data_IF_269063367974
#
_entry.id   IF_269063367974
#
_cell.length_a   1.000
_cell.length_b   1.000
_cell.length_c   1.000
_cell.angle_alpha   90.00
_cell.angle_beta   90.00
_cell.angle_gamma   90.00
#
_symmetry.space_group_name_H-M   'P 1'
#
loop_
_entity.id
_entity.type
_entity.pdbx_description
1 polymer ?
#
# COMPACT_ATOMS: atom_id res chain seq x y z
N UNK A 1 21.24 -84.38 3.91
CA UNK A 1 19.85 -83.67 5.09
C UNK A 1 20.91 -82.97 5.45
N UNK A 2 20.49 -81.50 5.05
CA UNK A 2 19.26 -80.45 4.67
C UNK A 2 19.07 -79.30 4.95
N UNK A 3 20.11 -78.74 3.84
CA UNK A 3 19.84 -77.22 3.79
C UNK A 3 19.09 -76.44 3.59
N UNK A 4 18.21 -76.10 4.57
CA UNK A 4 17.07 -75.21 4.61
C UNK A 4 16.89 -73.77 5.38
N UNK A 5 18.04 -73.47 5.83
CA UNK A 5 18.05 -72.69 6.85
C UNK A 5 18.56 -71.36 6.52
N UNK A 6 18.60 -71.38 5.10
CA UNK A 6 19.01 -69.84 4.23
C UNK A 6 17.77 -68.70 3.87
N UNK A 7 16.57 -69.54 4.12
CA UNK A 7 15.51 -68.18 3.39
C UNK A 7 14.96 -67.86 4.60
N UNK A 8 15.23 -67.19 5.42
CA UNK A 8 14.84 -66.18 6.64
C UNK A 8 15.61 -64.47 6.74
N UNK A 9 14.87 -64.27 5.27
CA UNK A 9 14.53 -62.87 5.45
C UNK A 9 14.57 -62.19 6.86
N UNK A 10 15.69 -61.20 6.99
CA UNK A 10 15.25 -60.04 8.42
C UNK A 10 13.89 -59.45 8.02
N UNK A 11 13.21 -59.74 9.12
CA UNK A 11 11.69 -58.84 9.08
C UNK A 11 12.05 -57.33 9.45
N UNK A 12 11.78 -56.38 8.23
CA UNK A 12 12.05 -55.04 8.87
C UNK A 12 11.76 -54.97 10.20
N UNK A 13 12.51 -54.24 10.94
CA UNK A 13 12.27 -53.63 11.99
C UNK A 13 11.28 -52.61 12.19
N UNK A 14 10.20 -52.38 12.40
CA UNK A 14 9.07 -51.41 12.69
C UNK A 14 9.90 -50.83 13.52
N UNK A 15 9.69 -49.22 12.66
CA UNK A 15 10.47 -47.93 13.55
C UNK A 15 9.61 -47.07 14.18
N UNK A 16 9.12 -47.70 15.50
CA UNK A 16 8.36 -47.27 16.15
C UNK A 16 8.56 -45.84 16.41
N UNK A 17 7.44 -45.03 15.95
CA UNK A 17 7.79 -43.50 16.69
C UNK A 17 7.33 -43.20 17.70
N UNK A 18 8.54 -42.62 18.77
CA UNK A 18 7.67 -42.66 19.92
C UNK A 18 7.05 -41.10 19.99
N UNK A 19 6.23 -41.28 20.97
CA UNK A 19 4.70 -40.15 20.96
C UNK A 19 5.85 -38.33 20.77
N UNK A 20 6.88 -38.53 21.96
CA UNK A 20 7.57 -37.48 21.70
C UNK A 20 8.05 -37.04 20.16
N UNK A 21 8.31 -37.62 19.48
CA UNK A 21 8.60 -37.51 18.07
C UNK A 21 7.91 -37.03 17.47
N UNK A 22 6.55 -37.60 17.56
CA UNK A 22 5.02 -37.15 16.53
C UNK A 22 4.83 -35.99 17.39
N UNK A 23 5.04 -35.67 18.94
CA UNK A 23 4.50 -34.59 19.25
C UNK A 23 5.47 -32.91 18.75
N UNK A 24 6.89 -33.29 18.53
CA UNK A 24 7.82 -32.94 18.31
C UNK A 24 7.48 -31.83 16.96
N UNK A 25 7.15 -33.39 15.55
CA UNK A 25 6.94 -32.90 14.60
C UNK A 25 5.69 -32.24 14.28
N UNK A 26 4.26 -32.55 14.97
CA UNK A 26 2.95 -31.36 15.17
C UNK A 26 3.86 -29.95 15.24
N UNK A 27 4.19 -30.04 16.61
CA UNK A 27 4.73 -28.54 17.10
C UNK A 27 5.57 -28.08 16.06
N UNK A 28 6.59 -28.70 15.29
CA UNK A 28 7.72 -27.91 14.30
C UNK A 28 6.60 -27.22 12.70
N UNK A 29 5.60 -28.20 12.55
CA UNK A 29 4.59 -28.07 11.74
C UNK A 29 3.45 -26.98 12.17
N UNK A 30 2.47 -27.32 12.85
CA UNK A 30 2.21 -25.82 13.58
C UNK A 30 3.28 -24.33 13.14
N UNK A 31 4.34 -24.40 14.09
CA UNK A 31 5.14 -23.11 13.55
C UNK A 31 5.47 -22.92 12.06
N UNK A 32 5.85 -23.86 11.18
CA UNK A 32 6.19 -23.47 9.88
C UNK A 32 4.80 -22.95 9.47
N UNK A 33 3.49 -23.68 9.63
CA UNK A 33 2.42 -23.53 9.02
C UNK A 33 1.95 -22.12 9.62
N UNK A 34 2.10 -21.40 11.07
CA UNK A 34 1.68 -20.01 11.27
C UNK A 34 2.96 -19.70 10.93
N UNK A 35 3.96 -19.63 10.77
CA UNK A 35 5.12 -18.59 10.06
C UNK A 35 4.65 -18.25 8.24
N UNK A 36 4.62 -19.61 7.94
CA UNK A 36 4.04 -19.02 6.24
C UNK A 36 2.87 -18.46 6.15
N UNK A 37 1.45 -18.47 7.43
CA UNK A 37 0.87 -18.05 6.69
C UNK A 37 0.95 -16.26 7.44
N UNK A 38 1.86 -16.52 8.53
CA UNK A 38 2.49 -14.29 8.33
C UNK A 38 3.09 -14.12 7.20
N UNK A 39 3.97 -14.82 7.32
CA UNK A 39 5.19 -14.36 5.32
C UNK A 39 3.32 -14.41 4.66
N UNK A 40 2.79 -15.13 4.29
CA UNK A 40 2.11 -15.13 2.82
C UNK A 40 1.46 -13.38 3.04
N UNK A 41 0.42 -13.11 4.01
CA UNK A 41 -0.06 -11.77 5.15
C UNK A 41 0.62 -10.75 4.64
N UNK A 42 2.36 -10.67 4.92
CA UNK A 42 3.57 -9.68 5.06
C UNK A 42 3.26 -9.67 3.18
N UNK A 43 3.10 -11.01 2.62
CA UNK A 43 3.44 -10.74 0.62
C UNK A 43 2.31 -9.93 -0.03
N UNK A 44 1.53 -9.66 0.57
CA UNK A 44 0.76 -8.79 -0.28
C UNK A 44 1.41 -7.38 -0.60
N UNK A 45 1.54 -7.19 -1.68
CA UNK A 45 2.05 -6.04 -2.53
C UNK A 45 1.35 -4.62 -2.32
N UNK A 46 2.14 -3.48 -2.47
CA UNK A 46 1.15 -2.26 -2.85
C UNK A 46 0.58 -2.33 -3.83
N UNK A 47 -0.57 -1.62 -3.51
CA UNK A 47 -1.86 -1.16 -5.07
C UNK A 47 -1.14 -1.33 -6.20
N UNK A 48 -1.06 -2.16 -7.01
CA UNK A 48 -0.37 -2.06 -8.67
C UNK A 48 -1.72 -1.71 -9.50
N UNK A 49 -0.93 -1.28 -10.92
CA UNK A 49 -2.18 -0.56 -11.74
C UNK A 49 -3.18 -1.92 -12.24
N UNK A 50 -4.14 -1.15 -12.47
CA UNK A 50 -5.08 -2.30 -12.73
C UNK A 50 -6.07 -2.72 -11.30
N UNK A 51 -5.63 -2.62 -10.35
CA UNK A 51 -6.24 -3.26 -8.90
C UNK A 51 -7.37 -1.97 -8.27
N UNK A 52 -8.36 -2.87 -8.04
CA UNK A 52 -8.75 -1.92 -7.42
C UNK A 52 -8.00 -0.87 -6.01
N UNK A 53 -8.10 0.27 -5.66
CA UNK A 53 -7.80 1.31 -4.61
C UNK A 53 -8.72 0.83 -3.58
N UNK A 54 -7.55 0.63 -2.41
CA UNK A 54 -7.88 0.06 -0.92
C UNK A 54 -8.58 1.38 -0.45
N UNK A 55 -10.20 0.93 -0.48
CA UNK A 55 -10.84 2.69 0.38
C UNK A 55 -10.50 3.27 1.63
N UNK A 56 -10.68 4.18 1.82
CA UNK A 56 -10.61 4.74 2.96
C UNK A 56 -11.22 6.01 3.41
N UNK A 57 -11.59 6.63 4.70
CA UNK A 57 -12.24 7.68 5.08
C UNK A 57 -11.13 8.36 6.20
N UNK A 58 -10.69 9.69 5.66
CA UNK A 58 -9.90 10.90 5.94
C UNK A 58 -10.66 12.16 6.62
N UNK A 59 -10.07 12.26 7.89
CA UNK A 59 -10.65 13.38 8.10
C UNK A 59 -9.57 14.15 8.03
N UNK A 60 -9.82 15.53 6.96
CA UNK A 60 -9.06 16.54 7.36
C UNK A 60 -8.41 17.29 8.16
N UNK A 61 -7.82 18.56 8.01
CA UNK A 61 -6.79 19.18 8.72
C UNK A 61 -8.09 20.58 8.98
N UNK A 62 -9.05 20.83 7.94
CA UNK A 62 -9.76 21.91 7.89
C UNK A 62 -11.77 21.43 8.47
N UNK A 63 -11.10 20.13 9.28
CA UNK A 63 -12.78 19.37 9.19
C UNK A 63 -13.65 18.78 8.55
N UNK A 64 -13.02 18.52 7.42
CA UNK A 64 -13.82 18.14 6.32
C UNK A 64 -13.74 16.03 6.33
N UNK A 65 -15.00 15.51 5.97
CA UNK A 65 -14.32 14.08 5.79
C UNK A 65 -14.76 13.72 4.75
N UNK A 66 -13.72 12.89 3.93
CA UNK A 66 -13.05 12.24 2.65
C UNK A 66 -13.27 11.19 2.53
N UNK A 67 -14.38 10.29 1.58
CA UNK A 67 -14.39 9.24 1.72
C UNK A 67 -13.90 8.86 0.06
N UNK A 68 -12.54 7.81 -0.16
CA UNK A 68 -12.02 7.90 -1.30
C UNK A 68 -13.21 7.32 -2.62
N UNK A 69 -14.12 6.55 -2.25
CA UNK A 69 -15.00 5.64 -2.87
C UNK A 69 -15.99 6.59 -3.11
N UNK A 70 -16.37 8.05 -2.49
CA UNK A 70 -17.40 8.67 -3.09
C UNK A 70 -16.56 10.19 -4.06
N UNK A 71 -15.46 9.83 -4.81
CA UNK A 71 -15.01 10.31 -5.63
C UNK A 71 -14.72 9.71 -6.93
N UNK A 72 -15.64 8.40 -6.75
CA UNK A 72 -16.02 7.72 -8.31
C UNK A 72 -16.33 9.19 -9.12
N UNK A 73 -15.83 8.55 -10.85
CA UNK A 73 -16.07 9.20 -11.74
C UNK A 73 -14.67 11.12 -11.89
N UNK A 74 -13.68 10.95 -10.57
CA UNK A 74 -12.66 12.16 -10.55
C UNK A 74 -11.39 11.20 -10.94
N UNK A 75 -10.41 11.68 -11.38
CA UNK A 75 -9.27 11.24 -11.16
C UNK A 75 -8.43 11.55 -9.54
N UNK A 76 -7.95 11.37 -8.82
CA UNK A 76 -7.40 11.12 -7.55
C UNK A 76 -6.06 10.46 -7.34
N UNK A 77 -5.17 11.67 -6.87
CA UNK A 77 -3.90 11.48 -6.56
C UNK A 77 -3.80 11.78 -5.30
N UNK A 78 -3.65 10.82 -4.60
CA UNK A 78 -3.68 10.56 -3.40
C UNK A 78 -1.16 10.48 -2.92
N UNK A 79 -0.80 11.12 -2.44
CA UNK A 79 0.06 11.70 -1.64
C UNK A 79 0.00 11.38 -0.55
N UNK A 80 1.14 11.10 0.36
CA UNK A 80 1.67 9.91 1.50
C UNK A 80 2.71 10.73 1.85
N UNK A 81 2.51 11.77 2.62
CA UNK A 81 3.77 12.80 2.84
C UNK A 81 4.05 13.33 4.87
N UNK A 82 4.85 13.42 5.00
CA UNK A 82 4.90 14.38 6.47
C UNK A 82 6.16 15.68 6.30
N UNK A 83 6.23 16.47 7.18
CA UNK A 83 6.80 17.82 7.55
C UNK A 83 8.57 17.33 7.45
N UNK A 84 8.52 15.96 8.08
CA UNK A 84 10.12 15.64 8.72
C UNK A 84 10.41 15.20 7.09
N UNK A 85 9.63 15.18 5.72
CA UNK A 85 10.23 14.55 4.46
C UNK A 85 10.68 15.54 3.79
N UNK A 86 12.67 15.50 3.49
CA UNK A 86 12.64 16.77 2.73
C UNK A 86 12.37 16.41 1.31
N UNK A 87 12.23 15.11 0.74
CA UNK A 87 12.27 15.15 -0.73
C UNK A 87 10.35 15.52 -0.98
N UNK A 88 9.62 15.75 0.26
CA UNK A 88 7.78 16.02 -0.15
C UNK A 88 8.11 17.61 0.08
N UNK A 89 8.84 18.26 0.35
CA UNK A 89 9.36 19.69 0.23
C UNK A 89 9.48 20.25 -1.29
N UNK A 90 10.16 19.02 -1.82
CA UNK A 90 10.66 19.20 -3.28
C UNK A 90 8.76 18.82 -4.56
N UNK A 91 8.27 17.74 -3.71
CA UNK A 91 7.05 17.85 -4.67
C UNK A 91 6.21 18.68 -4.53
N UNK A 92 5.82 19.36 -3.37
CA UNK A 92 4.64 19.54 -2.72
C UNK A 92 3.97 20.60 -4.06
N UNK A 93 4.93 21.60 -4.42
CA UNK A 93 4.64 22.63 -5.32
C UNK A 93 3.91 22.47 -6.47
N UNK A 94 4.69 21.09 -6.79
CA UNK A 94 4.20 20.14 -7.99
C UNK A 94 2.58 19.61 -8.13
N UNK A 95 2.56 19.12 -6.71
CA UNK A 95 1.24 18.89 -6.28
C UNK A 95 -0.16 19.44 -6.21
N UNK A 96 0.62 21.01 -6.10
CA UNK A 96 -0.73 22.27 -5.80
C UNK A 96 -0.70 22.57 -7.47
N UNK A 97 0.26 22.44 -7.98
CA UNK A 97 0.12 23.22 -9.62
C UNK A 97 -0.67 22.08 -10.34
N UNK A 98 -0.41 21.33 -10.05
CA UNK A 98 -1.42 20.03 -10.74
C UNK A 98 -3.03 20.03 -9.96
N UNK A 99 -2.78 20.07 -9.15
CA UNK A 99 -4.70 20.60 -8.33
C UNK A 99 -5.32 21.45 -9.43
N UNK A 100 -4.23 22.85 -9.02
CA UNK A 100 -4.67 24.25 -9.62
C UNK A 100 -5.05 23.59 -11.20
N UNK A 101 -4.33 23.13 -12.16
CA UNK A 101 -4.21 23.29 -13.88
C UNK A 101 -5.37 22.11 -13.69
N UNK A 102 -5.76 20.81 -13.44
CA UNK A 102 -6.38 20.48 -14.02
C UNK A 102 -7.68 19.83 -12.93
N UNK A 103 -7.85 20.73 -12.21
CA UNK A 103 -9.53 21.08 -11.63
C UNK A 103 -10.65 20.85 -12.38
N UNK A 104 -10.83 21.63 -13.64
CA UNK A 104 -11.65 21.74 -14.31
C UNK A 104 -12.14 20.27 -15.19
N UNK A 105 -10.48 19.00 -15.00
CA UNK A 105 -10.81 18.10 -15.53
C UNK A 105 -11.10 16.68 -14.56
N UNK A 106 -11.83 17.17 -13.18
CA UNK A 106 -12.10 16.40 -12.51
C UNK A 106 -10.90 15.82 -11.98
N UNK A 107 -9.87 16.23 -11.74
CA UNK A 107 -8.61 15.86 -10.99
C UNK A 107 -9.05 16.47 -9.34
N UNK A 108 -8.39 15.69 -8.58
CA UNK A 108 -8.11 16.12 -7.12
C UNK A 108 -6.55 15.14 -6.42
N UNK A 109 -6.36 16.14 -5.49
CA UNK A 109 -5.22 15.83 -4.66
C UNK A 109 -5.85 15.79 -3.24
N UNK A 110 -4.94 14.55 -3.16
CA UNK A 110 -5.65 14.28 -1.39
C UNK A 110 -4.56 14.11 -0.39
N UNK A 111 -3.66 14.55 0.06
CA UNK A 111 -2.54 14.81 1.53
C UNK A 111 -3.02 13.97 2.33
N UNK A 112 -2.36 12.65 2.71
CA UNK A 112 -2.48 11.38 3.95
C UNK A 112 -0.88 11.60 4.25
N UNK A 113 -1.31 12.89 5.68
CA UNK A 113 -0.06 13.18 6.23
C UNK A 113 0.70 11.80 7.77
N UNK A 114 1.56 11.26 7.42
CA UNK A 114 1.90 10.35 7.96
C UNK A 114 3.06 10.55 8.86
N UNK A 115 3.01 9.76 10.25
CA UNK A 115 3.71 9.73 11.03
C UNK A 115 4.21 11.10 11.65
N UNK A 116 3.28 12.10 11.78
CA UNK A 116 3.57 13.54 11.70
C UNK A 116 3.36 14.04 13.03
N UNK A 117 3.35 15.58 13.44
CA UNK A 117 2.71 16.31 14.90
C UNK A 117 1.57 17.34 13.72
N UNK A 118 0.93 17.14 14.44
CA UNK A 118 0.00 18.38 13.94
C UNK A 118 0.51 19.75 13.55
N UNK A 119 1.70 19.86 14.45
CA UNK A 119 1.79 21.39 14.14
C UNK A 119 3.12 21.29 12.97
N UNK A 120 3.69 20.09 13.22
CA UNK A 120 4.38 19.94 11.85
C UNK A 120 3.85 20.14 10.65
N UNK A 121 2.80 19.35 10.73
CA UNK A 121 1.59 19.73 9.21
C UNK A 121 1.28 20.72 8.88
N UNK A 122 0.84 21.47 9.76
CA UNK A 122 0.49 23.03 9.78
C UNK A 122 1.31 23.71 9.20
N UNK A 123 2.25 23.17 9.52
CA UNK A 123 3.26 24.64 9.35
C UNK A 123 3.48 24.41 7.83
N UNK A 124 3.85 22.25 7.24
CA UNK A 124 4.18 22.12 6.30
C UNK A 124 2.96 22.90 5.10
N UNK A 125 1.96 22.36 5.54
CA UNK A 125 0.52 22.93 4.30
C UNK A 125 0.80 24.83 4.29
N UNK A 126 1.20 25.49 5.34
CA UNK A 126 1.10 26.84 5.32
C UNK A 126 2.53 27.18 4.28
N UNK A 127 3.37 26.52 4.33
CA UNK A 127 5.09 26.91 4.32
C UNK A 127 4.63 26.60 2.24
N UNK A 128 3.70 25.64 2.02
CA UNK A 128 3.57 25.27 0.39
C UNK A 128 2.25 25.95 0.11
N UNK A 129 1.62 26.56 0.82
CA UNK A 129 0.33 27.00 0.59
C UNK A 129 -0.27 26.43 0.01
N UNK A 130 -0.39 25.06 0.44
CA UNK A 130 -1.32 23.77 0.04
C UNK A 130 -2.79 23.89 0.21
N UNK A 131 -3.16 24.08 -1.15
CA UNK A 131 -4.59 23.98 -1.46
C UNK A 131 -5.91 22.91 -0.96
N UNK A 132 -5.20 21.95 -1.93
CA UNK A 132 -5.93 20.19 -1.96
C UNK A 132 -5.94 20.04 -0.13
N UNK A 133 -6.83 19.14 -0.19
CA UNK A 133 -7.40 18.48 1.09
C UNK A 133 -5.96 17.69 1.66
N UNK A 134 -6.20 18.09 2.71
CA UNK A 134 -4.65 17.30 3.61
C UNK A 134 -5.69 16.64 4.93
N UNK A 135 -4.88 15.71 5.64
CA UNK A 135 -5.47 15.16 6.68
C UNK A 135 -4.59 13.85 7.22
N UNK A 136 -4.97 13.69 8.45
CA UNK A 136 -4.08 12.84 9.37
C UNK A 136 -4.17 11.32 9.48
N UNK A 137 -3.42 11.02 8.64
CA UNK A 137 -3.58 9.06 9.10
C UNK A 137 -3.57 8.82 10.47
N UNK A 138 -4.29 8.37 11.62
CA UNK A 138 -4.98 8.17 11.96
C UNK A 138 -4.28 6.81 12.51
N UNK A 139 -3.57 6.21 13.21
CA UNK A 139 -2.98 4.99 13.79
C UNK A 139 -2.65 4.24 12.57
N UNK A 140 -2.01 4.97 11.30
CA UNK A 140 -1.48 4.71 9.82
C UNK A 140 -2.78 3.74 9.23
N UNK A 141 -3.73 3.70 9.33
CA UNK A 141 -4.77 3.00 8.87
C UNK A 141 -4.83 2.99 7.24
N UNK A 142 -4.44 3.89 6.48
CA UNK A 142 -3.97 4.41 5.31
C UNK A 142 -2.71 3.46 4.41
N UNK A 143 -2.14 4.14 5.67
CA UNK A 143 -0.82 3.82 5.20
C UNK A 143 -0.53 2.39 4.80
N UNK A 144 -1.09 2.03 6.28
CA UNK A 144 -1.01 0.02 6.23
C UNK A 144 -2.04 -0.29 4.82
N UNK A 145 -2.76 0.08 4.56
CA UNK A 145 -3.82 -0.37 3.57
C UNK A 145 -3.19 -0.35 2.53
N UNK A 146 -2.55 0.78 2.30
CA UNK A 146 -1.53 0.85 0.77
C UNK A 146 -0.27 0.63 0.92
N UNK A 147 0.09 0.24 2.17
CA UNK A 147 1.56 -0.66 2.26
C UNK A 147 2.55 0.17 1.78
N UNK A 148 2.42 1.39 2.49
CA UNK A 148 3.57 2.44 2.19
C UNK A 148 4.57 2.27 3.27
N UNK A 149 5.80 2.33 2.82
CA UNK A 149 7.11 1.88 3.36
C UNK A 149 8.13 3.03 3.33
N UNK A 150 7.54 4.55 2.95
CA UNK A 150 8.27 5.66 3.00
C UNK A 150 7.76 7.04 2.67
N UNK A 151 7.82 8.04 2.57
CA UNK A 151 7.55 9.42 2.02
C UNK A 151 8.43 9.56 0.92
N UNK A 152 8.18 10.65 0.05
CA UNK A 152 6.74 10.40 -0.52
C UNK A 152 6.57 9.29 -1.15
N UNK A 153 5.41 9.19 -1.60
CA UNK A 153 4.88 7.48 -2.14
C UNK A 153 3.28 8.44 -2.54
N UNK A 154 2.99 8.16 -3.55
CA UNK A 154 2.10 8.41 -4.54
C UNK A 154 1.10 7.75 -5.48
N UNK A 155 -0.11 7.80 -5.58
CA UNK A 155 -1.21 7.09 -6.00
C UNK A 155 -2.01 8.05 -7.43
N UNK A 156 -1.73 7.48 -8.11
CA UNK A 156 -3.33 8.30 -8.95
C UNK A 156 -4.35 7.08 -9.41
N UNK A 157 -5.54 7.44 -8.70
CA UNK A 157 -6.61 6.44 -9.27
C UNK A 157 -7.43 7.12 -10.28
N UNK A 158 -8.17 6.11 -11.23
CA UNK A 158 -8.48 6.14 -11.87
C UNK A 158 -10.21 6.77 -11.30
N UNK A 159 -11.13 7.24 -13.11
CA UNK A 159 -12.23 7.61 -12.14
C UNK A 159 -13.58 6.23 -11.85
N UNK A 160 -12.69 4.89 -12.21
CA UNK A 160 -13.21 3.31 -11.52
C UNK A 160 -12.82 3.43 -10.40
N UNK A 161 -11.93 3.67 -9.88
CA UNK A 161 -11.26 3.58 -8.82
C UNK A 161 -10.16 2.57 -8.79
N UNK A 162 -9.53 2.09 -9.86
CA UNK A 162 -8.67 1.28 -10.12
C UNK A 162 -7.50 2.04 -10.02
N UNK A 163 -6.48 1.48 -9.81
CA UNK A 163 -4.82 2.58 -8.89
C UNK A 163 -4.17 2.63 -10.90
N UNK A 164 -4.22 3.87 -11.52
CA UNK A 164 -3.65 3.69 -12.92
C UNK A 164 -2.07 3.75 -12.99
N UNK A 165 -1.59 4.32 -11.65
CA UNK A 165 0.17 4.49 -11.49
C UNK A 165 0.42 4.69 -10.37
N UNK A 166 1.60 3.72 -9.65
CA UNK A 166 2.07 4.64 -8.58
C UNK A 166 3.58 4.67 -8.17
N UNK A 167 3.65 5.71 -7.58
CA UNK A 167 5.51 6.28 -7.39
C UNK A 167 6.02 6.25 -6.20
N UNK A 168 7.51 5.48 -6.57
CA UNK A 168 8.20 5.78 -4.94
C UNK A 168 8.74 6.68 -5.12
N UNK A 169 9.26 7.62 -4.09
CA UNK A 169 9.61 8.77 -4.49
C UNK A 169 8.60 9.95 -4.73
N UNK A 170 9.92 11.13 -4.97
CA UNK A 170 8.67 12.39 -5.11
C UNK A 170 8.71 12.51 -6.59
N UNK A 171 7.58 13.42 -7.17
CA UNK A 171 6.52 13.25 -8.31
C UNK A 171 6.99 15.04 -8.55
N UNK A 172 7.10 15.04 -10.13
CA UNK A 172 7.58 16.49 -10.92
C UNK A 172 5.82 16.80 -11.28
N UNK A 173 5.49 17.78 -11.67
CA UNK A 173 4.26 18.31 -12.69
C UNK A 173 4.85 17.21 -14.04
N UNK A 174 5.89 17.76 -14.83
CA UNK A 174 5.37 17.11 -15.96
C UNK A 174 5.47 14.84 -15.66
N UNK A 175 5.79 14.97 -15.65
CA UNK A 175 5.91 13.36 -14.79
C UNK A 175 3.73 12.69 -14.46
N UNK A 176 3.39 13.49 -14.09
CA UNK A 176 2.20 13.23 -13.30
C UNK A 176 1.34 13.60 -14.56
N UNK A 177 1.33 15.13 -15.22
CA UNK A 177 0.50 15.55 -16.04
C UNK A 177 0.11 14.67 -17.30
N UNK A 178 1.89 13.86 -17.74
CA UNK A 178 1.67 13.24 -18.67
C UNK A 178 0.82 12.04 -18.83
N UNK A 179 0.79 11.33 -17.58
CA UNK A 179 -0.02 10.38 -17.06
C UNK A 179 -1.54 11.21 -17.25
N UNK A 180 -2.02 12.24 -16.72
CA UNK A 180 -3.38 12.50 -16.43
C UNK A 180 -4.09 12.80 -17.69
N UNK A 181 -2.82 13.18 -18.77
CA UNK A 181 -3.18 13.92 -20.22
C UNK A 181 -3.67 12.85 -21.03
N UNK A 182 -2.85 11.51 -20.92
CA UNK A 182 -3.22 9.93 -21.13
C UNK A 182 -4.33 9.14 -21.19
N UNK A 183 -4.47 9.27 -19.72
CA UNK A 183 -6.12 9.32 -19.05
C UNK A 183 -7.32 9.62 -19.40
N UNK A 184 -7.02 10.76 -20.04
CA UNK A 184 -8.44 12.11 -20.25
C UNK A 184 -8.28 11.88 -21.23
N UNK A 185 -7.43 11.72 -22.62
CA UNK A 185 -7.26 10.97 -24.05
C UNK A 185 -8.00 10.04 -24.30
N UNK A 186 -7.86 8.73 -23.47
CA UNK A 186 -8.31 7.47 -23.79
C UNK A 186 -9.72 7.76 -23.23
N UNK A 187 -9.83 8.33 -22.25
CA UNK A 187 -11.80 8.60 -21.56
C UNK A 187 -12.57 9.13 -22.81
N UNK A 188 -11.89 10.57 -23.91
CA UNK A 188 -12.54 10.79 -24.51
C UNK A 188 -12.83 10.32 -26.15
N UNK A 189 -12.24 9.07 -26.06
CA UNK A 189 -12.10 8.53 -27.39
C UNK A 189 -13.18 7.37 -27.83
#
# INVERSE_FOLDING_TARGET
MSDLEFLQAPRPKRVGWSWGTVVLICGVAAITLVLALQLARRSEAQPRPGQMAPDFTLETFDGQTITLSELRGQLVMINFWGSWCPPCDQEAPHLQDLYEQYADAGFIVIGVNWLDTPSGASAFIARHGLTFPNGKDVQERIARAYRIQGAPENFLIGRDGQVVMAWIGPVTFPMVAEVIDRVLAEEGA
#
